data_IF_834336162681
#
_entry.id   IF_834336162681
#
_cell.length_a   1.000
_cell.length_b   1.000
_cell.length_c   1.000
_cell.angle_alpha   90.00
_cell.angle_beta   90.00
_cell.angle_gamma   90.00
#
_symmetry.space_group_name_H-M   'P 1'
#
loop_
_entity.id
_entity.type
_entity.pdbx_description
1 polymer ?
#
# COMPACT_ATOMS: atom_id res chain seq x y z
N UNK A 1 -20.38 -15.10 1.97
CA UNK A 1 -19.82 -14.64 3.32
C UNK A 1 -17.80 -14.87 3.09
N UNK A 2 -17.03 -13.82 2.94
CA UNK A 2 -15.65 -13.38 2.76
C UNK A 2 -15.20 -14.12 3.08
N UNK A 3 -13.70 -14.56 3.70
CA UNK A 3 -12.95 -15.42 4.26
C UNK A 3 -11.89 -14.61 4.17
N UNK A 4 -11.21 -14.04 3.25
CA UNK A 4 -10.17 -12.69 3.16
C UNK A 4 -10.77 -11.72 2.07
N UNK A 5 -9.92 -10.64 2.87
CA UNK A 5 -10.09 -9.32 2.08
C UNK A 5 -8.53 -8.82 1.77
N UNK A 6 -8.54 -8.53 0.66
CA UNK A 6 -7.22 -7.64 0.24
C UNK A 6 -7.40 -6.68 -0.24
N UNK A 7 -6.26 -5.70 0.48
CA UNK A 7 -6.29 -4.23 -0.10
C UNK A 7 -4.64 -4.21 -0.33
N UNK A 8 -3.98 -2.89 -1.16
CA UNK A 8 -2.84 -2.37 -0.93
C UNK A 8 -2.44 -1.71 0.11
N UNK A 9 -1.03 -2.11 0.83
CA UNK A 9 -0.68 -1.30 2.12
C UNK A 9 -1.24 0.44 2.17
N UNK A 10 -0.92 0.69 0.63
CA UNK A 10 -1.13 2.13 1.02
C UNK A 10 -1.73 2.56 -0.73
N UNK A 11 -2.50 3.71 -1.03
CA UNK A 11 -2.67 4.60 -1.74
C UNK A 11 -2.09 5.90 -2.22
N UNK A 12 -1.58 5.84 -3.52
CA UNK A 12 -0.21 6.90 -4.10
C UNK A 12 -0.99 8.35 -3.90
N UNK A 13 -1.84 8.46 -3.48
CA UNK A 13 -2.36 10.13 -3.44
C UNK A 13 -2.90 10.60 -2.13
N UNK A 14 -3.03 9.63 -1.33
CA UNK A 14 -3.18 10.59 0.45
C UNK A 14 -2.45 9.66 1.21
N UNK A 15 -1.28 8.50 0.94
CA UNK A 15 0.00 8.34 1.24
C UNK A 15 -0.50 7.34 2.83
N UNK A 16 -1.40 7.33 3.14
CA UNK A 16 -1.96 6.95 4.60
C UNK A 16 -0.94 5.98 5.26
N UNK A 17 -1.36 4.35 4.37
CA UNK A 17 -1.38 3.23 4.54
C UNK A 17 -2.21 2.79 6.23
N UNK A 18 -3.64 3.23 5.72
CA UNK A 18 -4.65 3.09 7.01
C UNK A 18 -5.62 2.04 6.78
N UNK A 19 -6.35 2.17 5.46
CA UNK A 19 -7.53 1.61 5.62
C UNK A 19 -7.44 -0.53 5.53
N UNK A 20 -6.12 -0.97 5.33
CA UNK A 20 -6.19 -1.92 5.47
C UNK A 20 -6.25 -2.51 7.13
N UNK A 21 -5.49 -1.98 7.77
CA UNK A 21 -5.44 -2.18 9.33
C UNK A 21 -7.02 -1.60 9.89
N UNK A 22 -7.70 -0.47 9.62
CA UNK A 22 -9.10 -0.32 10.21
C UNK A 22 -9.65 -0.83 9.66
N UNK A 23 -9.97 -1.06 8.54
CA UNK A 23 -10.43 -2.50 8.14
C UNK A 23 -10.47 -3.69 8.79
N UNK A 24 -9.53 -4.22 9.48
CA UNK A 24 -9.13 -5.45 10.41
C UNK A 24 -9.52 -5.18 11.73
N UNK A 25 -9.11 -3.86 12.17
CA UNK A 25 -9.76 -3.96 13.71
C UNK A 25 -10.98 -3.57 13.38
N UNK A 26 -11.96 -2.70 12.29
CA UNK A 26 -13.35 -3.12 12.84
C UNK A 26 -14.13 -4.06 12.61
N UNK A 27 -13.59 -5.18 11.99
CA UNK A 27 -13.88 -6.70 12.01
C UNK A 27 -13.85 -7.25 13.02
N UNK A 28 -12.49 -6.76 13.86
CA UNK A 28 -11.87 -7.61 15.04
C UNK A 28 -11.26 -9.30 14.12
N UNK A 29 -10.74 -8.89 12.96
CA UNK A 29 -9.92 -9.65 12.43
C UNK A 29 -8.69 -9.69 12.70
N UNK A 30 -7.92 -10.93 12.14
CA UNK A 30 -6.24 -10.58 12.34
C UNK A 30 -5.97 -10.25 10.78
N UNK A 31 -4.63 -9.38 10.73
CA UNK A 31 -4.04 -8.73 9.85
C UNK A 31 -2.93 -9.28 9.01
N UNK A 32 -2.27 -9.40 8.31
CA UNK A 32 -1.09 -9.71 7.40
C UNK A 32 -0.47 -8.32 6.25
N UNK A 33 -0.22 -7.59 7.35
CA UNK A 33 0.45 -6.04 6.69
C UNK A 33 1.75 -6.62 6.03
N UNK A 34 2.07 -5.80 4.75
CA UNK A 34 2.86 -5.63 3.57
C UNK A 34 3.29 -7.02 3.48
N UNK A 35 1.95 -7.84 2.80
CA UNK A 35 3.01 -9.23 2.67
C UNK A 35 3.35 -9.57 1.14
N UNK A 36 4.45 -10.21 1.12
CA UNK A 36 5.38 -10.22 0.27
C UNK A 36 5.27 -11.99 -0.13
N UNK A 37 4.52 -12.41 0.84
CA UNK A 37 4.58 -14.27 0.27
C UNK A 37 3.00 -14.46 1.16
N UNK A 38 1.87 -15.47 0.20
CA UNK A 38 1.00 -15.85 1.06
C UNK A 38 0.80 -16.86 0.90
N UNK A 39 0.37 -17.73 2.26
CA UNK A 39 0.01 -19.41 1.77
C UNK A 39 -0.69 -19.89 2.13
N UNK A 40 -1.88 -20.44 1.95
CA UNK A 40 -2.98 -20.92 2.41
C UNK A 40 -2.92 -22.28 2.77
N UNK A 41 -3.07 -22.68 4.01
CA UNK A 41 -2.70 -23.98 5.18
C UNK A 41 -3.92 -24.04 5.97
N UNK A 42 -5.00 -24.78 5.28
CA UNK A 42 -6.09 -25.57 5.92
C UNK A 42 -6.92 -24.24 6.21
N UNK A 43 -7.17 -24.00 7.07
CA UNK A 43 -7.88 -22.67 7.77
C UNK A 43 -7.47 -21.36 8.06
N UNK A 44 -6.57 -21.17 7.86
CA UNK A 44 -4.92 -20.37 8.14
C UNK A 44 -4.42 -20.08 7.29
N UNK A 45 -3.61 -18.25 7.48
CA UNK A 45 -2.75 -17.99 6.36
C UNK A 45 -1.17 -18.23 6.97
N UNK A 46 -0.51 -18.30 6.28
CA UNK A 46 1.05 -18.05 6.53
C UNK A 46 1.13 -16.76 5.63
N UNK A 47 1.69 -15.38 5.89
CA UNK A 47 2.14 -14.54 5.44
C UNK A 47 3.33 -14.18 5.42
N UNK A 48 3.98 -14.08 4.75
CA UNK A 48 5.34 -13.20 4.65
C UNK A 48 5.13 -11.75 4.13
N UNK A 49 5.64 -11.18 5.22
CA UNK A 49 6.09 -9.81 5.75
C UNK A 49 7.10 -9.47 5.64
N UNK A 50 7.15 -7.89 4.32
CA UNK A 50 8.38 -7.33 4.32
C UNK A 50 8.56 -6.27 5.87
N UNK A 51 9.65 -6.17 6.68
CA UNK A 51 9.59 -5.16 7.75
C UNK A 51 10.84 -4.42 7.56
N UNK A 52 11.72 -3.77 8.31
CA UNK A 52 12.79 -2.75 7.77
C UNK A 52 13.87 -3.72 8.22
N UNK A 53 14.25 -4.55 8.69
CA UNK A 53 15.18 -5.45 9.34
C UNK A 53 15.14 -6.93 7.82
N UNK A 54 14.07 -7.19 7.25
CA UNK A 54 14.04 -7.83 6.05
C UNK A 54 12.58 -8.65 6.36
N UNK A 55 12.66 -9.86 6.22
CA UNK A 55 11.03 -10.65 6.04
C UNK A 55 10.88 -10.98 7.50
N UNK A 56 9.18 -11.12 8.28
CA UNK A 56 8.35 -11.40 9.25
C UNK A 56 7.85 -12.68 8.32
N UNK A 57 7.64 -13.93 9.45
CA UNK A 57 6.47 -15.13 9.21
C UNK A 57 6.06 -15.30 10.51
N UNK A 58 4.17 -14.47 9.64
CA UNK A 58 3.45 -15.21 10.56
C UNK A 58 2.08 -16.09 10.00
N UNK A 59 1.66 -16.40 10.97
CA UNK A 59 0.44 -17.45 11.39
C UNK A 59 -0.83 -16.74 11.52
N UNK A 60 -1.82 -16.74 10.36
CA UNK A 60 -2.91 -16.26 10.95
C UNK A 60 -4.13 -17.08 11.20
N UNK A 61 -5.47 -17.05 11.57
CA UNK A 61 -6.25 -17.30 11.46
C UNK A 61 -7.13 -16.79 9.99
N UNK A 62 -7.80 -17.76 9.60
CA UNK A 62 -9.41 -16.88 9.01
C UNK A 62 -10.46 -17.00 9.87
N UNK A 63 -11.14 -16.04 9.29
CA UNK A 63 -10.89 -14.99 8.62
C UNK A 63 -9.97 -13.76 8.77
N UNK A 64 -9.38 -12.82 7.48
CA UNK A 64 -8.51 -12.24 7.97
C UNK A 64 -8.27 -11.35 7.23
N UNK A 65 -7.61 -10.31 6.81
CA UNK A 65 -6.98 -8.88 6.29
C UNK A 65 -5.73 -8.69 5.82
N UNK A 66 -5.77 -8.90 4.89
CA UNK A 66 -4.51 -8.65 3.95
C UNK A 66 -3.85 -7.73 3.16
N UNK A 67 -2.54 -6.92 3.22
CA UNK A 67 -2.30 -6.01 3.04
C UNK A 67 -1.02 -6.20 1.79
N UNK A 68 -1.14 -6.26 0.47
CA UNK A 68 -0.26 -6.64 -0.31
C UNK A 68 1.02 -5.73 -0.69
N UNK A 69 2.18 -6.28 -0.12
CA UNK A 69 3.46 -5.12 -0.93
C UNK A 69 3.46 -5.38 -2.43
N UNK A 70 4.62 -4.44 -2.82
CA UNK A 70 4.63 -4.87 -4.14
C UNK A 70 5.69 -6.07 -4.59
N UNK A 71 5.80 -6.50 -3.69
CA UNK A 71 6.87 -7.44 -4.08
C UNK A 71 5.95 -8.77 -3.91
N UNK A 72 4.85 -8.88 -3.49
CA UNK A 72 3.75 -10.10 -3.63
C UNK A 72 3.91 -10.54 -4.87
N UNK A 73 3.59 -9.94 -6.37
CA UNK A 73 3.19 -10.43 -7.46
C UNK A 73 3.70 -9.64 -8.66
N UNK A 74 3.91 -10.05 -9.53
CA UNK A 74 3.78 -9.25 -10.85
C UNK A 74 2.33 -9.12 -11.16
N UNK A 75 1.18 -7.80 -11.33
CA UNK A 75 -0.09 -8.03 -12.14
C UNK A 75 -0.14 -8.37 -13.72
N UNK A 76 -0.66 -9.31 -14.11
CA UNK A 76 -0.92 -9.43 -15.46
C UNK A 76 -1.37 -8.52 -16.31
N UNK A 77 -0.98 -7.69 -17.16
CA UNK A 77 -1.96 -8.11 -18.21
C UNK A 77 -3.45 -7.72 -18.61
N UNK A 78 -4.55 -7.25 -18.35
CA UNK A 78 -5.69 -7.07 -18.99
C UNK A 78 -6.18 -7.69 -20.86
N UNK A 79 -6.23 -8.86 -20.87
CA UNK A 79 -6.25 -8.80 -22.55
C UNK A 79 -7.29 -8.23 -23.24
N UNK A 80 -7.33 -8.31 -24.32
CA UNK A 80 -8.89 -7.26 -24.99
C UNK A 80 -10.02 -8.05 -24.95
N UNK A 81 -9.64 -9.83 -25.18
CA UNK A 81 -11.19 -10.08 -25.05
C UNK A 81 -11.69 -10.29 -23.30
N UNK A 82 -10.85 -9.95 -22.76
CA UNK A 82 -10.90 -10.07 -21.33
C UNK A 82 -11.50 -9.02 -20.70
N UNK A 83 -11.48 -7.57 -21.00
CA UNK A 83 -11.95 -6.19 -21.31
C UNK A 83 -13.15 -6.08 -22.09
N UNK A 84 -13.45 -6.66 -23.28
CA UNK A 84 -14.73 -6.78 -23.51
C UNK A 84 -15.74 -7.63 -22.83
N UNK A 85 -15.32 -8.59 -22.30
CA UNK A 85 -16.04 -9.40 -21.30
C UNK A 85 -16.81 -8.60 -19.92
N UNK A 86 -15.48 -7.53 -19.03
CA UNK A 86 -15.58 -6.99 -18.37
C UNK A 86 -16.58 -5.96 -18.48
N UNK A 87 -16.64 -5.25 -19.75
CA UNK A 87 -17.91 -4.35 -20.19
C UNK A 87 -18.98 -5.09 -19.90
N UNK A 88 -19.10 -6.18 -19.52
CA UNK A 88 -20.49 -6.81 -19.49
C UNK A 88 -21.12 -6.98 -18.25
N UNK A 89 -20.18 -7.07 -17.49
CA UNK A 89 -20.36 -7.70 -16.14
C UNK A 89 -21.17 -6.42 -15.62
N UNK A 90 -22.08 -6.59 -14.91
CA UNK A 90 -22.88 -5.91 -13.84
C UNK A 90 -22.10 -5.43 -13.07
N UNK A 91 -22.54 -3.75 -12.90
CA UNK A 91 -21.31 -3.00 -11.56
C UNK A 91 -22.65 -3.25 -10.41
N UNK A 92 -22.50 -3.49 -9.89
CA UNK A 92 -23.58 -3.00 -8.48
C UNK A 92 -23.44 -1.88 -7.63
N UNK A 93 -24.32 -0.95 -8.26
CA UNK A 93 -24.40 0.42 -7.77
C UNK A 93 -24.61 0.54 -6.14
N UNK A 94 -23.78 0.89 -4.94
CA UNK A 94 -24.39 0.51 -3.63
C UNK A 94 -23.59 2.09 -3.40
N UNK A 95 -24.60 2.67 -2.13
CA UNK A 95 -24.49 3.94 -1.56
C UNK A 95 -24.13 3.69 0.11
N UNK A 96 -23.23 4.42 0.46
CA UNK A 96 -22.83 4.07 1.92
C UNK A 96 -24.24 4.33 2.74
N UNK A 97 -25.10 4.71 2.41
CA UNK A 97 -26.26 5.09 3.08
C UNK A 97 -27.31 3.59 3.33
N UNK A 98 -26.98 2.92 2.07
CA UNK A 98 -27.78 1.05 1.62
C UNK A 98 -26.72 0.32 2.82
N UNK A 99 -25.42 1.21 3.12
CA UNK A 99 -24.82 0.12 4.34
C UNK A 99 -24.65 0.59 5.45
N UNK A 100 -25.74 1.92 6.03
CA UNK A 100 -25.88 2.02 7.31
C UNK A 100 -24.05 2.78 7.45
N UNK A 101 -23.64 3.14 6.79
CA UNK A 101 -22.20 3.94 6.95
C UNK A 101 -22.48 5.36 7.13
N UNK A 102 -21.94 5.97 8.23
CA UNK A 102 -21.70 7.64 7.88
C UNK A 102 -20.52 7.81 7.80
N UNK A 103 -20.36 9.10 6.82
CA UNK A 103 -19.45 9.41 6.31
C UNK A 103 -18.63 10.71 6.57
N UNK A 104 -19.60 11.35 7.91
CA UNK A 104 -18.71 12.57 8.97
C UNK A 104 -17.35 12.35 9.07
N UNK A 105 -16.55 13.24 7.80
CA UNK A 105 -14.81 13.59 8.57
C UNK A 105 -14.76 13.48 9.96
N UNK A 106 -13.41 13.58 10.57
CA UNK A 106 -12.90 13.42 12.00
C UNK A 106 -11.93 14.60 11.67
N UNK A 107 -11.56 14.76 10.39
CA UNK A 107 -10.23 15.52 9.83
C UNK A 107 -10.65 16.34 8.96
N UNK A 108 -9.91 17.43 9.05
CA UNK A 108 -10.35 19.07 7.86
C UNK A 108 -8.54 19.18 7.70
N UNK A 109 -8.71 18.83 6.36
CA UNK A 109 -7.48 19.34 5.40
C UNK A 109 -7.51 21.01 5.44
N UNK A 110 -6.58 21.84 6.11
CA UNK A 110 -6.76 23.21 6.63
C UNK A 110 -6.02 23.74 5.35
N UNK A 111 -5.07 23.12 4.24
CA UNK A 111 -4.46 23.63 3.46
C UNK A 111 -3.32 22.29 2.60
N UNK A 112 -3.11 22.76 1.52
CA UNK A 112 -2.58 21.64 0.51
C UNK A 112 -1.42 23.10 -0.33
N UNK A 113 -0.01 22.92 -0.08
CA UNK A 113 0.91 23.71 -0.59
C UNK A 113 2.03 22.88 -1.41
N UNK A 114 3.02 23.55 -2.40
CA UNK A 114 3.79 22.67 -2.95
C UNK A 114 4.90 22.61 -2.20
N UNK A 115 6.01 21.31 -1.94
CA UNK A 115 6.94 21.34 -1.97
C UNK A 115 8.44 22.41 -1.74
N UNK A 116 9.00 22.69 -1.17
CA UNK A 116 9.84 23.69 -1.45
C UNK A 116 10.96 23.07 -2.64
N UNK A 117 11.20 23.80 -3.79
CA UNK A 117 11.38 23.75 -5.07
C UNK A 117 13.22 23.28 -4.38
N UNK A 118 13.71 22.59 -4.96
CA UNK A 118 14.82 22.28 -4.92
C UNK A 118 16.05 23.03 -5.78
N UNK A 119 17.06 23.55 -4.83
CA UNK A 119 17.57 24.62 -5.67
C UNK A 119 18.42 23.95 -6.26
N UNK A 120 18.96 24.38 -7.54
CA UNK A 120 19.72 24.10 -8.96
C UNK A 120 21.56 23.68 -8.49
N UNK A 121 21.82 22.17 -8.30
CA UNK A 121 22.99 21.40 -8.46
C UNK A 121 24.04 21.97 -8.99
N UNK A 122 25.14 21.69 -8.81
CA UNK A 122 26.48 22.25 -9.77
C UNK A 122 27.01 20.87 -9.93
N UNK A 123 27.19 20.64 -11.21
CA UNK A 123 27.69 19.49 -12.03
C UNK A 123 29.77 19.32 -12.23
N UNK A 124 30.28 18.75 -11.40
CA UNK A 124 31.85 18.79 -11.18
C UNK A 124 32.33 17.57 -12.16
N UNK A 125 33.59 18.00 -12.57
CA UNK A 125 34.24 17.04 -13.40
C UNK A 125 34.74 16.08 -13.16
N UNK A 126 35.16 16.07 -12.07
CA UNK A 126 36.12 14.68 -11.41
C UNK A 126 35.69 14.34 -9.92
N UNK A 127 36.10 13.36 -9.49
CA UNK A 127 35.67 12.99 -8.17
C UNK A 127 36.71 13.82 -7.35
N UNK A 128 37.75 14.35 -7.32
CA UNK A 128 38.62 15.25 -6.45
C UNK A 128 37.93 16.53 -6.27
N UNK A 129 37.26 16.60 -7.65
CA UNK A 129 36.64 18.05 -7.30
C UNK A 129 35.03 17.53 -6.56
N UNK A 130 34.38 16.31 -6.60
CA UNK A 130 33.05 16.19 -5.71
C UNK A 130 33.63 16.12 -4.15
N UNK A 131 34.72 15.26 -4.15
CA UNK A 131 35.18 15.03 -3.14
C UNK A 131 35.26 16.57 -2.08
N UNK A 132 36.17 17.61 -2.61
CA UNK A 132 36.79 19.09 -2.22
C UNK A 132 35.08 19.38 -1.73
N UNK A 133 34.57 19.77 -2.45
CA UNK A 133 33.28 20.10 -2.49
C UNK A 133 32.16 19.98 -1.31
N UNK A 134 31.95 18.52 -1.31
CA UNK A 134 31.60 17.73 0.03
C UNK A 134 32.27 18.08 1.51
N UNK A 135 33.59 18.07 1.52
CA UNK A 135 34.59 18.39 2.53
C UNK A 135 34.36 19.92 3.04
N UNK A 136 34.07 21.33 1.86
CA UNK A 136 33.97 22.48 2.17
C UNK A 136 32.31 22.26 2.62
N UNK A 137 31.02 21.53 2.57
CA UNK A 137 29.63 21.42 2.74
C UNK A 137 29.95 21.04 4.32
N UNK A 138 30.98 20.44 4.69
CA UNK A 138 30.95 19.54 5.98
C UNK A 138 29.95 18.29 5.82
N UNK A 139 29.76 17.66 4.60
CA UNK A 139 29.52 16.38 4.17
C UNK A 139 29.74 15.02 4.38
N UNK A 140 31.48 15.44 4.29
CA UNK A 140 32.80 14.35 4.75
C UNK A 140 34.03 15.16 4.80
#
# INVERSE_FOLDING_TARGET
QVSIIVSAPQAIDDDCNETGQMTAALLDWPQGTFASEIHLEGDKLKVVREIDGGLETIVINMPAVITADLRLNEPRYATLPNIMKAKKKKIDMVTPKDLGVDMASRVEILSVEDPPQRQAGIKVETTEQLVAKLREIGRI
#
